data_IF_315792988186
#
_entry.id   IF_315792988186
#
_cell.length_a   1.000
_cell.length_b   1.000
_cell.length_c   1.000
_cell.angle_alpha   90.00
_cell.angle_beta   90.00
_cell.angle_gamma   90.00
#
_symmetry.space_group_name_H-M   'P 1'
#
loop_
_entity.id
_entity.type
_entity.pdbx_description
1 polymer ?
#
# COMPACT_ATOMS: atom_id res chain seq x y z
N UNK A 1 11.45 4.15 -26.57
CA UNK A 1 10.50 5.56 -25.84
C UNK A 1 11.45 6.16 -24.90
N UNK A 2 11.09 6.89 -24.42
CA UNK A 2 11.84 8.03 -23.10
C UNK A 2 11.01 7.97 -22.03
N UNK A 3 11.68 7.51 -20.53
CA UNK A 3 10.85 7.27 -19.55
C UNK A 3 11.27 9.36 -19.13
N UNK A 4 10.59 10.38 -19.29
CA UNK A 4 11.06 11.34 -19.19
C UNK A 4 10.89 12.23 -17.53
N UNK A 5 10.11 11.76 -17.09
CA UNK A 5 9.77 11.81 -15.99
C UNK A 5 11.22 11.18 -14.60
N UNK A 6 11.58 9.98 -15.07
CA UNK A 6 13.07 9.43 -14.72
C UNK A 6 14.19 10.33 -15.22
N UNK A 7 14.18 10.51 -16.54
CA UNK A 7 15.23 11.07 -16.95
C UNK A 7 15.86 12.61 -16.77
N UNK A 8 14.70 12.93 -16.31
CA UNK A 8 14.76 14.52 -15.99
C UNK A 8 15.53 14.37 -14.42
N UNK A 9 15.24 13.33 -13.70
CA UNK A 9 15.90 13.26 -11.90
C UNK A 9 17.18 12.69 -12.06
N UNK A 10 17.17 11.51 -12.56
CA UNK A 10 18.32 10.66 -12.68
C UNK A 10 19.45 10.47 -14.09
N UNK A 11 18.98 11.44 -15.44
CA UNK A 11 19.45 10.87 -16.45
C UNK A 11 19.14 9.83 -16.78
N UNK A 12 19.59 9.79 -18.09
CA UNK A 12 19.20 9.21 -19.22
C UNK A 12 20.30 7.69 -19.55
N UNK A 13 19.65 6.85 -19.44
CA UNK A 13 20.11 4.98 -19.59
C UNK A 13 19.51 4.77 -20.36
N UNK A 14 20.71 3.88 -20.98
CA UNK A 14 20.40 3.35 -22.33
C UNK A 14 21.40 2.00 -21.86
N UNK A 15 19.85 0.36 -22.25
CA UNK A 15 20.51 -0.52 -22.51
C UNK A 15 20.67 -1.24 -24.40
N UNK A 16 21.88 -1.78 -24.81
CA UNK A 16 21.72 -2.56 -25.59
C UNK A 16 21.47 -3.76 -25.89
N UNK A 17 20.47 -4.23 -26.36
CA UNK A 17 19.83 -5.81 -26.79
C UNK A 17 20.35 -6.12 -28.00
N UNK A 18 21.18 -7.07 -28.69
CA UNK A 18 21.04 -7.59 -30.54
C UNK A 18 20.25 -8.31 -30.01
N UNK A 19 19.11 -8.10 -31.45
CA UNK A 19 18.23 -9.62 -31.63
C UNK A 19 18.61 -10.44 -33.27
N UNK A 20 18.13 -11.35 -33.30
CA UNK A 20 18.46 -12.01 -35.16
C UNK A 20 18.18 -11.12 -36.01
N UNK A 21 19.03 -11.22 -36.98
CA UNK A 21 19.21 -10.37 -38.25
C UNK A 21 17.56 -10.64 -39.09
N UNK A 22 16.59 -10.67 -38.70
CA UNK A 22 15.72 -11.64 -39.51
C UNK A 22 14.30 -11.18 -38.96
N UNK A 23 14.87 -10.04 -37.76
CA UNK A 23 13.56 -9.43 -37.07
C UNK A 23 12.81 -8.03 -37.97
N UNK A 24 11.38 -7.59 -38.25
CA UNK A 24 11.04 -7.14 -38.53
C UNK A 24 11.12 -5.75 -37.94
N UNK A 25 11.77 -4.18 -38.22
CA UNK A 25 11.49 -3.29 -37.55
C UNK A 25 10.78 -2.88 -36.43
N UNK A 26 8.78 -3.24 -36.58
CA UNK A 26 8.05 -3.27 -35.68
C UNK A 26 8.58 -4.14 -34.64
N UNK A 27 8.86 -5.33 -34.77
CA UNK A 27 8.89 -6.51 -33.69
C UNK A 27 9.71 -6.04 -33.03
N UNK A 28 10.97 -5.54 -33.08
CA UNK A 28 12.04 -5.01 -32.45
C UNK A 28 11.66 -3.70 -32.23
N UNK A 29 10.91 -2.96 -32.32
CA UNK A 29 10.28 -2.01 -31.84
C UNK A 29 9.05 -2.15 -30.27
N UNK A 30 8.73 -3.49 -30.78
CA UNK A 30 7.65 -3.59 -29.65
C UNK A 30 8.35 -4.77 -28.78
N UNK A 31 9.35 -5.54 -28.78
CA UNK A 31 10.44 -6.01 -28.10
C UNK A 31 10.69 -5.19 -27.06
N UNK A 32 11.77 -4.00 -27.56
CA UNK A 32 12.39 -2.77 -27.07
C UNK A 32 11.43 -1.95 -26.04
N UNK A 33 10.09 -2.14 -26.36
CA UNK A 33 8.82 -1.13 -25.77
C UNK A 33 8.51 -2.04 -24.44
N UNK A 34 8.88 -3.23 -24.67
CA UNK A 34 8.52 -4.41 -23.25
C UNK A 34 9.46 -4.48 -22.94
N UNK A 35 11.14 -4.89 -23.14
CA UNK A 35 12.38 -4.86 -22.14
C UNK A 35 11.87 -2.90 -21.27
N UNK A 36 11.68 -2.12 -21.49
CA UNK A 36 12.20 -0.93 -21.21
C UNK A 36 10.42 -1.03 -20.28
N UNK A 37 9.17 -0.82 -20.65
CA UNK A 37 8.28 -1.37 -19.23
C UNK A 37 8.59 -2.17 -18.39
N UNK A 38 9.21 -3.41 -18.46
CA UNK A 38 10.01 -4.70 -17.62
C UNK A 38 11.05 -4.04 -16.99
N UNK A 39 12.44 -3.35 -17.48
CA UNK A 39 13.54 -3.10 -16.50
C UNK A 39 13.64 -1.29 -16.37
N UNK A 40 12.60 -0.78 -16.93
CA UNK A 40 13.18 0.59 -16.66
C UNK A 40 11.89 1.00 -15.78
N UNK A 41 11.66 0.21 -14.70
CA UNK A 41 11.12 0.60 -13.22
C UNK A 41 11.78 0.15 -12.68
N UNK A 42 12.71 1.19 -11.43
CA UNK A 42 13.43 1.71 -10.32
C UNK A 42 13.54 -0.05 -9.77
N UNK A 43 14.33 -0.80 -9.28
CA UNK A 43 14.25 -2.28 -8.75
C UNK A 43 13.72 -1.27 -6.99
N UNK A 44 13.05 -1.76 -6.36
CA UNK A 44 12.48 -1.29 -4.69
C UNK A 44 13.01 -2.87 -4.06
N UNK A 45 13.52 -3.57 -3.59
CA UNK A 45 13.98 -4.49 -2.68
C UNK A 45 13.61 -4.00 -1.52
N UNK A 46 12.85 -4.45 0.09
CA UNK A 46 13.69 -4.60 1.54
C UNK A 46 13.90 -5.72 1.66
N UNK A 47 15.05 -6.00 2.37
CA UNK A 47 15.85 -6.94 3.26
C UNK A 47 15.76 -6.69 4.74
N UNK A 48 14.69 -7.85 5.17
CA UNK A 48 14.52 -7.70 6.68
C UNK A 48 15.60 -8.92 7.22
N UNK A 49 16.43 -8.31 8.49
CA UNK A 49 16.96 -9.43 9.42
C UNK A 49 15.88 -9.44 10.62
N UNK A 50 15.21 -9.93 11.37
CA UNK A 50 15.42 -10.27 12.41
C UNK A 50 15.05 -11.45 13.80
N UNK A 51 14.48 -11.21 14.65
CA UNK A 51 14.55 -12.63 15.58
C UNK A 51 13.04 -13.06 14.44
N UNK A 52 13.39 -14.23 14.83
CA UNK A 52 12.63 -15.09 13.78
C UNK A 52 11.06 -15.50 14.45
N UNK A 53 10.28 -15.63 13.49
CA UNK A 53 8.64 -15.85 13.91
C UNK A 53 8.53 -17.01 12.49
N UNK A 54 7.96 -18.33 12.64
CA UNK A 54 7.60 -19.57 11.98
C UNK A 54 6.46 -19.24 11.03
N UNK A 55 5.67 -18.21 11.11
CA UNK A 55 4.39 -17.76 10.39
C UNK A 55 4.51 -16.85 9.30
N UNK A 56 6.03 -16.03 9.47
CA UNK A 56 6.81 -15.09 7.97
C UNK A 56 7.50 -16.15 7.34
N UNK A 57 6.36 -16.42 6.35
CA UNK A 57 6.97 -17.18 4.82
C UNK A 57 6.53 -16.49 3.91
N UNK A 58 7.42 -17.01 2.64
CA UNK A 58 7.21 -16.58 0.89
C UNK A 58 5.49 -16.86 1.24
N UNK A 59 4.97 -15.52 0.01
CA UNK A 59 4.18 -15.95 -0.46
C UNK A 59 2.86 -15.41 0.52
N UNK A 60 3.14 -14.32 1.85
CA UNK A 60 2.67 -13.97 3.01
C UNK A 60 2.48 -12.42 2.72
N UNK A 61 1.61 -11.90 3.24
CA UNK A 61 1.36 -10.28 2.98
C UNK A 61 1.79 -9.82 4.51
N UNK A 62 2.33 -8.86 4.37
CA UNK A 62 3.15 -8.62 6.04
C UNK A 62 2.77 -6.64 6.00
N UNK A 63 2.36 -5.69 7.17
CA UNK A 63 2.65 -4.99 7.08
C UNK A 63 3.71 -4.51 7.84
N UNK A 64 4.79 -3.55 6.94
CA UNK A 64 6.11 -3.23 7.94
C UNK A 64 6.24 -1.80 8.16
N UNK A 65 6.52 -1.30 9.30
CA UNK A 65 6.82 -0.15 10.00
C UNK A 65 8.00 0.20 9.79
N UNK A 66 8.84 0.95 9.32
CA UNK A 66 10.07 1.56 9.46
C UNK A 66 10.09 2.78 9.99
N UNK A 67 10.22 3.12 11.17
CA UNK A 67 9.84 4.07 11.84
C UNK A 67 11.48 5.45 11.57
N UNK A 68 12.73 4.66 11.53
CA UNK A 68 13.77 5.85 10.96
C UNK A 68 13.36 6.32 9.75
N UNK A 69 12.29 5.29 8.76
CA UNK A 69 12.43 5.59 7.66
C UNK A 69 11.33 6.30 7.25
N UNK A 70 10.39 6.09 7.84
CA UNK A 70 9.21 7.12 7.87
C UNK A 70 8.23 6.30 6.84
N UNK A 71 9.00 5.00 6.67
CA UNK A 71 8.09 3.90 5.94
C UNK A 71 6.97 3.05 6.52
N UNK A 72 5.39 3.15 6.36
CA UNK A 72 4.35 2.34 6.78
C UNK A 72 3.93 1.96 5.79
N UNK A 73 3.79 0.55 4.83
CA UNK A 73 3.75 -0.05 3.92
C UNK A 73 3.26 -1.46 4.22
N UNK A 74 2.37 -2.09 2.88
CA UNK A 74 2.01 -3.68 2.65
C UNK A 74 3.34 -4.37 2.28
N UNK A 75 4.17 -5.25 2.64
CA UNK A 75 4.73 -5.89 1.46
C UNK A 75 4.40 -7.61 1.35
N UNK A 76 4.84 -7.76 -0.03
CA UNK A 76 4.76 -9.54 0.40
C UNK A 76 5.85 -9.95 0.72
N UNK A 77 5.93 -11.23 1.19
CA UNK A 77 7.59 -12.26 1.48
C UNK A 77 7.64 -12.78 0.23
N UNK A 78 8.55 -12.68 -0.85
CA UNK A 78 8.87 -13.57 -2.28
C UNK A 78 10.02 -14.88 -1.59
N UNK A 79 10.80 -14.21 -0.74
CA UNK A 79 11.70 -15.20 0.07
C UNK A 79 11.87 -15.68 1.51
N UNK A 80 11.51 -16.31 2.11
CA UNK A 80 12.36 -16.30 3.52
C UNK A 80 13.24 -17.50 3.79
N UNK A 81 14.05 -16.89 4.68
CA UNK A 81 15.18 -18.06 5.10
C UNK A 81 14.78 -18.29 7.23
N UNK A 82 14.82 -18.76 7.43
CA UNK A 82 15.19 -19.14 9.06
C UNK A 82 15.89 -20.12 9.23
N UNK A 83 16.67 -19.59 10.02
CA UNK A 83 17.91 -20.25 10.75
C UNK A 83 17.87 -20.30 12.38
N UNK A 84 17.89 -21.87 12.38
CA UNK A 84 17.81 -22.48 13.91
C UNK A 84 19.34 -22.22 14.71
N UNK A 85 19.72 -21.70 15.36
CA UNK A 85 21.42 -21.95 15.72
C UNK A 85 21.71 -21.38 16.91
N UNK A 86 21.87 -22.81 18.07
CA UNK A 86 22.12 -22.40 19.54
C UNK A 86 20.66 -22.35 20.34
N UNK A 87 19.66 -22.75 19.98
CA UNK A 87 18.25 -22.30 20.50
C UNK A 87 17.71 -20.97 20.27
N UNK A 88 18.42 -20.27 19.00
CA UNK A 88 17.96 -18.75 18.41
C UNK A 88 17.47 -18.65 17.42
N UNK A 89 16.10 -18.58 17.17
CA UNK A 89 15.58 -18.44 16.00
C UNK A 89 15.50 -16.91 15.07
N UNK A 90 16.56 -17.48 13.83
CA UNK A 90 16.52 -15.95 12.88
C UNK A 90 16.34 -16.41 11.79
N UNK A 91 15.23 -15.10 11.42
CA UNK A 91 14.48 -15.00 9.59
C UNK A 91 15.54 -13.67 8.96
N UNK A 92 15.38 -14.29 7.85
CA UNK A 92 16.06 -13.01 7.12
C UNK A 92 14.51 -13.14 5.82
N UNK A 93 14.30 -12.47 5.37
CA UNK A 93 13.08 -12.18 4.41
C UNK A 93 13.33 -11.16 3.02
N UNK A 94 12.93 -11.27 2.16
CA UNK A 94 13.00 -10.39 1.20
C UNK A 94 11.75 -9.96 0.49
N UNK A 95 11.41 -8.60 0.80
CA UNK A 95 10.40 -8.12 0.72
C UNK A 95 10.13 -7.24 -0.35
N UNK A 96 8.86 -7.48 -1.39
CA UNK A 96 8.87 -6.88 -2.66
C UNK A 96 7.17 -6.20 -2.39
N UNK A 97 7.32 -4.57 -2.49
CA UNK A 97 6.30 -3.59 -2.06
C UNK A 97 4.75 -3.87 -2.75
N UNK A 98 3.68 -4.51 -1.97
CA UNK A 98 2.46 -4.64 -2.44
C UNK A 98 2.38 -2.90 -3.20
N UNK A 99 2.30 -3.26 -4.67
CA UNK A 99 1.72 -1.84 -5.52
C UNK A 99 0.49 -1.53 -5.34
N UNK A 100 0.56 -0.15 -4.53
CA UNK A 100 -1.56 0.17 -4.66
C UNK A 100 -0.86 1.12 -2.97
N UNK A 101 -0.15 1.23 -2.01
CA UNK A 101 -0.40 1.56 -0.69
C UNK A 101 1.34 1.96 -0.50
N UNK A 102 1.51 3.16 -1.03
CA UNK A 102 2.78 3.80 0.04
C UNK A 102 1.98 4.93 0.42
N UNK A 103 1.59 4.47 1.83
CA UNK A 103 0.74 5.63 2.77
C UNK A 103 2.16 6.10 3.50
N UNK A 104 2.14 6.84 2.67
CA UNK A 104 3.44 8.04 3.81
C UNK A 104 3.33 8.08 4.78
N UNK A 105 3.60 7.97 6.14
CA UNK A 105 4.15 7.93 7.59
C UNK A 105 3.59 9.38 7.76
N UNK A 106 3.82 9.86 7.26
CA UNK A 106 3.46 11.72 7.46
C UNK A 106 2.23 12.58 6.96
N UNK A 107 1.62 12.26 6.10
CA UNK A 107 0.35 12.93 4.94
C UNK A 107 -0.58 13.06 5.74
N UNK A 108 -0.97 14.05 6.92
CA UNK A 108 -2.20 14.54 7.21
C UNK A 108 -2.29 15.38 6.26
N UNK A 109 -2.56 14.83 5.17
CA UNK A 109 -3.60 15.28 3.81
C UNK A 109 -4.62 14.76 3.49
N UNK A 110 -5.59 15.23 4.00
CA UNK A 110 -7.06 14.80 3.69
C UNK A 110 -7.31 14.95 1.96
N UNK A 111 -6.08 13.69 1.35
CA UNK A 111 -6.41 13.44 -0.11
C UNK A 111 -7.28 12.45 0.13
N UNK A 112 -8.77 12.76 -0.65
CA UNK A 112 -9.60 12.13 -0.71
C UNK A 112 -9.22 10.70 -1.47
N UNK A 113 -9.12 9.74 -0.51
CA UNK A 113 -8.79 8.34 -0.58
C UNK A 113 -10.22 8.08 -1.12
N UNK A 114 -10.27 7.58 -2.51
CA UNK A 114 -11.29 7.52 -2.99
C UNK A 114 -11.68 5.52 -2.56
N UNK A 115 -11.67 5.49 -1.43
CA UNK A 115 -12.15 4.54 -0.72
C UNK A 115 -13.08 3.63 -1.08
N UNK A 116 -13.21 2.49 -1.60
CA UNK A 116 -14.51 1.81 -2.48
C UNK A 116 -15.14 0.85 -1.53
N UNK A 117 -16.05 0.69 -1.25
CA UNK A 117 -17.20 -0.41 -0.42
C UNK A 117 -16.63 -1.87 -0.67
N UNK A 118 -16.35 -2.03 0.83
CA UNK A 118 -15.65 -3.14 1.63
C UNK A 118 -14.30 -2.91 1.93
N UNK A 119 -13.92 -1.53 1.50
CA UNK A 119 -12.19 -1.38 2.19
C UNK A 119 -12.05 -1.31 3.43
N UNK A 120 -11.46 -2.23 4.24
CA UNK A 120 -10.74 -1.53 5.19
C UNK A 120 -9.78 -0.33 5.66
N UNK A 121 -10.35 0.54 6.01
CA UNK A 121 -9.51 2.07 6.23
C UNK A 121 -9.44 2.33 7.77
N UNK A 122 -8.57 3.20 8.21
CA UNK A 122 -8.54 3.46 9.31
C UNK A 122 -9.06 4.65 9.83
N UNK A 123 -10.22 4.73 11.03
CA UNK A 123 -10.91 5.22 11.47
C UNK A 123 -10.01 5.84 12.65
N UNK A 124 -9.94 7.53 12.42
CA UNK A 124 -9.08 8.15 13.39
C UNK A 124 -9.87 8.73 14.66
N UNK A 125 -11.07 8.37 14.70
CA UNK A 125 -11.37 8.56 15.82
C UNK A 125 -12.66 10.07 15.60
N UNK A 126 -13.86 9.71 16.38
CA UNK A 126 -14.52 11.28 16.09
C UNK A 126 -16.46 10.65 16.03
N UNK A 127 -17.14 11.75 15.86
CA UNK A 127 -18.63 11.16 15.52
C UNK A 127 -18.89 10.65 14.53
N UNK A 128 -19.96 10.09 14.48
CA UNK A 128 -20.60 9.39 13.50
C UNK A 128 -21.82 9.42 13.35
N UNK A 129 -22.65 9.81 12.62
CA UNK A 129 -24.25 10.24 11.82
C UNK A 129 -25.29 8.92 11.51
N UNK A 130 -26.11 9.08 11.98
CA UNK A 130 -27.13 8.15 11.10
C UNK A 130 -27.31 8.07 10.01
N UNK A 131 -27.22 9.14 9.11
CA UNK A 131 -27.51 9.70 7.71
C UNK A 131 -26.34 10.60 7.06
N UNK A 132 -25.87 10.29 5.74
CA UNK A 132 -25.04 10.90 5.15
C UNK A 132 -24.83 12.48 5.07
N UNK A 133 -26.47 13.15 5.47
CA UNK A 133 -26.93 14.51 5.73
C UNK A 133 -27.60 14.79 6.83
N UNK A 134 -26.64 14.34 7.90
CA UNK A 134 -27.17 14.15 9.32
C UNK A 134 -26.98 15.97 9.96
N UNK A 135 -27.60 16.46 10.91
CA UNK A 135 -27.31 17.70 11.19
C UNK A 135 -25.93 17.55 12.79
N UNK A 136 -27.05 16.67 13.32
CA UNK A 136 -26.67 16.03 14.23
C UNK A 136 -25.95 14.83 14.26
N UNK A 137 -25.20 14.69 15.73
CA UNK A 137 -24.26 13.52 15.76
C UNK A 137 -24.93 12.74 16.78
N UNK A 138 -24.33 11.07 16.16
CA UNK A 138 -25.09 9.86 16.94
C UNK A 138 -24.19 9.95 17.79
N UNK A 139 -24.94 9.89 19.20
CA UNK A 139 -24.09 9.39 20.09
C UNK A 139 -22.61 9.89 20.67
N UNK A 140 -21.70 9.28 21.68
CA UNK A 140 -20.82 10.23 22.48
C UNK A 140 -19.06 9.64 21.01
N UNK A 141 -18.16 10.48 21.37
CA UNK A 141 -16.88 10.98 20.38
C UNK A 141 -16.56 9.12 20.82
N UNK A 142 -16.03 8.43 19.28
CA UNK A 142 -15.40 7.32 19.64
C UNK A 142 -14.49 7.11 18.90
N UNK A 143 -13.50 5.83 19.54
CA UNK A 143 -11.94 5.86 19.28
C UNK A 143 -11.52 5.49 18.60
N UNK A 144 -10.53 5.84 17.53
CA UNK A 144 -9.82 5.35 16.90
C UNK A 144 -9.28 3.86 16.27
N UNK A 145 -9.66 2.99 14.93
CA UNK A 145 -9.53 1.85 14.73
C UNK A 145 -9.49 1.60 13.86
N UNK A 146 -9.76 0.19 13.13
CA UNK A 146 -9.96 -0.37 11.95
C UNK A 146 -11.22 -0.23 11.88
N UNK A 147 -11.73 0.22 10.45
CA UNK A 147 -13.52 0.13 9.89
C UNK A 147 -13.36 -0.32 8.76
N UNK A 148 -14.27 -1.08 8.07
CA UNK A 148 -14.72 -1.14 6.95
C UNK A 148 -15.88 -0.39 6.29
N UNK A 149 -15.45 0.18 5.09
CA UNK A 149 -16.04 0.85 4.27
C UNK A 149 -17.34 0.21 4.10
N UNK A 150 -19.15 0.46 4.53
CA UNK A 150 -20.05 0.01 4.10
C UNK A 150 -21.01 1.05 3.05
N UNK A 151 -21.10 1.91 3.20
CA UNK A 151 -21.53 2.67 2.02
C UNK A 151 -20.48 3.86 1.70
N UNK A 152 -20.81 4.66 0.38
CA UNK A 152 -20.32 6.16 -0.10
C UNK A 152 -21.50 6.94 -0.32
N UNK A 153 -21.10 7.92 -0.40
CA UNK A 153 -22.19 9.19 -0.70
C UNK A 153 -21.33 10.18 -0.74
N UNK A 154 -21.01 10.23 -2.18
CA UNK A 154 -19.98 11.61 -2.46
C UNK A 154 -20.84 12.43 -2.66
N UNK A 155 -20.47 13.79 -2.20
CA UNK A 155 -21.27 14.94 -2.05
C UNK A 155 -22.10 14.97 -0.91
N UNK A 156 -21.97 14.48 0.19
CA UNK A 156 -22.90 14.56 1.19
C UNK A 156 -22.03 15.08 2.19
N UNK A 157 -22.77 15.81 4.05
CA UNK A 157 -22.12 15.90 4.75
C UNK A 157 -20.97 15.05 5.30
N UNK A 158 -21.38 13.88 5.28
CA UNK A 158 -20.44 12.98 5.58
C UNK A 158 -20.41 11.63 4.73
N UNK A 159 -19.67 11.61 3.97
CA UNK A 159 -19.69 10.82 2.56
C UNK A 159 -19.11 9.11 2.43
N UNK A 160 -18.99 8.82 3.98
CA UNK A 160 -18.52 7.40 4.06
C UNK A 160 -19.46 6.84 5.51
N UNK A 161 -19.67 5.88 5.08
CA UNK A 161 -20.62 5.26 6.24
C UNK A 161 -19.33 4.32 6.35
N UNK A 162 -18.87 3.78 7.64
CA UNK A 162 -18.10 3.08 8.20
C UNK A 162 -18.43 1.93 9.78
N UNK A 163 -18.29 0.57 9.47
CA UNK A 163 -18.34 -0.19 10.31
C UNK A 163 -17.06 -0.85 11.18
N UNK A 164 -17.37 -0.71 12.46
CA UNK A 164 -15.89 -1.25 13.02
C UNK A 164 -15.82 -2.77 12.27
N UNK A 165 -14.56 -3.38 12.76
CA UNK A 165 -13.85 -4.91 12.39
C UNK A 165 -13.63 -5.18 13.16
N UNK A 166 -13.31 -5.05 14.35
CA UNK A 166 -12.60 -5.25 15.37
C UNK A 166 -13.46 -5.03 16.91
N UNK A 167 -13.14 -5.06 17.99
CA UNK A 167 -13.46 -4.07 19.44
C UNK A 167 -12.65 -3.03 19.72
N UNK A 168 -11.74 -1.89 19.04
CA UNK A 168 -11.06 -1.44 18.85
C UNK A 168 -11.35 0.17 18.50
N UNK A 169 -12.25 0.02 17.61
CA UNK A 169 -13.10 0.85 17.00
C UNK A 169 -14.49 0.60 17.00
N UNK A 170 -15.13 1.47 17.83
CA UNK A 170 -16.91 1.42 17.79
C UNK A 170 -17.83 2.02 16.82
N UNK A 171 -16.80 2.30 15.43
CA UNK A 171 -18.13 3.03 14.45
C UNK A 171 -18.83 2.60 14.20
N UNK A 172 -19.95 3.09 14.18
CA UNK A 172 -21.34 2.38 13.11
C UNK A 172 -21.89 3.77 12.58
N UNK A 173 -21.57 3.52 11.53
CA UNK A 173 -22.57 4.85 10.91
C UNK A 173 -21.88 6.04 9.71
N UNK A 174 -22.08 6.95 9.51
CA UNK A 174 -21.88 7.84 8.93
C UNK A 174 -20.23 8.84 9.31
N UNK A 175 -19.47 9.45 8.40
CA UNK A 175 -17.95 9.84 9.37
C UNK A 175 -17.91 11.49 8.71
N UNK A 176 -17.46 11.97 9.21
CA UNK A 176 -16.83 13.33 8.23
C UNK A 176 -15.56 12.80 7.63
N UNK A 177 -14.48 13.73 6.62
CA UNK A 177 -13.80 13.50 6.08
C UNK A 177 -12.94 13.71 6.90
N UNK A 178 -11.74 12.82 6.81
CA UNK A 178 -10.44 12.84 8.52
C UNK A 178 -10.62 12.20 9.53
N UNK A 179 -12.09 12.07 9.90
CA UNK A 179 -12.45 11.34 11.45
C UNK A 179 -11.82 10.11 10.95
#
# INVERSE_FOLDING_TARGET
EANTALEAKIGVFQDSQSTNDDASEGEIYELAKSLLDEQGKPSVSLSVTADGKSELISGRCVYCVLKPLDIAASYYIDSDTHTFSGGRHQMSLTLTLVQGNVLSAGSNSASTVNAQIGDIVWFNGGRHYYTANSDEPTGPLLTAGPAKVQNICAGAKHPYALVHTDNQSMVYGWVDIGT
#
